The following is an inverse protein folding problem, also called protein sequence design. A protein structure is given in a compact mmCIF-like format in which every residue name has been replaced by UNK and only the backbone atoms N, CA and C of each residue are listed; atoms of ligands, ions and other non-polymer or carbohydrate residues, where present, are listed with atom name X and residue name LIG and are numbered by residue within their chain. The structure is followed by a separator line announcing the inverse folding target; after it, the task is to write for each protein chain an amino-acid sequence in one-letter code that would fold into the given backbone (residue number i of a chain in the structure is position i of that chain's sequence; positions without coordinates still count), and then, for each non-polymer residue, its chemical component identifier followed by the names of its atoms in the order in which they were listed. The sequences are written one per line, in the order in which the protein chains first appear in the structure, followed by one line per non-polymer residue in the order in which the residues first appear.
data_IF_275312454034
#
_entry.id   IF_275312454034
#
_cell.length_a   1.000
_cell.length_b   1.000
_cell.length_c   1.000
_cell.angle_alpha   90.00
_cell.angle_beta   90.00
_cell.angle_gamma   90.00
#
_symmetry.space_group_name_H-M   'P 1'
#
loop_
_entity.id
_entity.type
_entity.pdbx_description
1 polymer ?
#
# COMPACT_ATOMS: atom_id res chain seq x y z
N UNK A 1 32.72 -0.38 -6.43
CA UNK A 1 33.37 -0.06 -5.00
C UNK A 1 32.41 -0.22 -3.60
N UNK A 2 32.92 -1.07 -2.60
CA UNK A 2 32.17 -1.42 -1.52
C UNK A 2 32.75 -1.02 -0.19
N UNK A 3 31.56 0.14 0.38
CA UNK A 3 32.21 0.80 1.42
C UNK A 3 31.40 0.69 2.50
N UNK A 4 31.72 -0.17 3.75
CA UNK A 4 31.54 -1.14 4.51
C UNK A 4 31.09 -0.08 6.28
N UNK A 5 29.78 -0.40 7.13
CA UNK A 5 30.47 -0.43 8.44
C UNK A 5 29.48 0.54 8.62
N UNK A 6 28.70 1.03 9.57
CA UNK A 6 28.88 1.06 10.97
C UNK A 6 27.80 0.32 11.91
N UNK A 7 27.54 -0.63 12.67
CA UNK A 7 27.03 -0.72 13.92
C UNK A 7 26.69 0.26 15.14
N UNK A 8 26.16 0.91 15.88
CA UNK A 8 26.11 1.72 16.92
C UNK A 8 25.12 1.15 18.21
N UNK A 9 26.26 0.84 19.20
CA UNK A 9 25.74 0.29 20.12
C UNK A 9 24.16 0.60 21.54
N UNK A 10 23.46 -0.47 21.47
CA UNK A 10 22.84 -0.25 23.02
C UNK A 10 23.22 -0.19 24.08
N UNK A 11 23.22 0.47 25.02
CA UNK A 11 23.46 0.98 26.81
C UNK A 11 22.34 0.45 27.08
N UNK A 12 22.93 -1.00 28.34
CA UNK A 12 22.50 -1.69 29.19
C UNK A 12 23.38 -0.74 30.77
N UNK A 13 21.98 -1.17 31.11
CA UNK A 13 22.47 -0.11 32.78
C UNK A 13 21.58 -1.17 33.49
N UNK A 14 21.97 -2.12 34.78
CA UNK A 14 21.16 -2.52 35.24
C UNK A 14 21.39 -2.16 36.62
N UNK A 15 20.18 -2.28 37.61
CA UNK A 15 20.50 -1.73 39.01
C UNK A 15 19.34 -2.85 39.59
N UNK A 16 19.48 -3.55 40.79
CA UNK A 16 19.12 -4.25 41.92
C UNK A 16 18.38 -3.64 42.87
N UNK A 17 16.94 -3.91 43.04
CA UNK A 17 16.47 -3.50 44.42
C UNK A 17 15.10 -5.05 44.67
N UNK A 18 15.65 -5.30 45.78
CA UNK A 18 14.65 -6.77 46.34
C UNK A 18 15.18 -6.22 47.86
N UNK A 19 13.58 -5.94 48.59
CA UNK A 19 14.23 -6.13 49.90
C UNK A 19 12.57 -6.67 50.59
N UNK A 20 12.31 -7.85 51.12
CA UNK A 20 11.77 -8.25 52.55
C UNK A 20 10.37 -8.46 52.03
N UNK A 21 9.72 -9.70 52.31
CA UNK A 21 8.66 -10.05 53.65
C UNK A 21 7.38 -11.11 52.99
N UNK A 22 7.86 -12.26 53.63
CA UNK A 22 6.47 -12.81 53.45
C UNK A 22 6.48 -14.63 52.83
N UNK A 23 6.89 -15.02 53.48
CA UNK A 23 6.51 -16.96 53.20
C UNK A 23 5.23 -17.23 53.78
N UNK A 24 4.44 -17.62 53.18
CA UNK A 24 3.44 -18.70 53.62
C UNK A 24 2.70 -20.00 52.47
N UNK A 25 2.47 -20.72 52.12
CA UNK A 25 1.50 -21.91 51.45
C UNK A 25 2.03 -22.24 50.10
N UNK A 26 2.19 -23.98 50.29
CA UNK A 26 2.07 -24.46 49.32
C UNK A 26 0.79 -24.74 48.99
N UNK A 27 0.83 -25.30 47.45
CA UNK A 27 0.27 -25.96 46.69
C UNK A 27 0.35 -26.34 45.04
N UNK A 28 0.74 -27.54 44.42
CA UNK A 28 -0.28 -27.77 43.37
C UNK A 28 -0.16 -26.84 42.17
N UNK A 29 0.27 -27.70 41.08
CA UNK A 29 0.09 -27.49 39.14
C UNK A 29 -0.70 -26.99 39.12
N UNK A 30 -1.09 -25.80 38.28
CA UNK A 30 -1.48 -25.56 37.17
C UNK A 30 -0.81 -24.95 35.77
N UNK A 31 -0.90 -25.78 34.38
CA UNK A 31 -1.05 -25.30 33.39
C UNK A 31 -1.40 -23.90 32.80
N UNK A 32 -0.37 -23.46 31.89
CA UNK A 32 -0.85 -22.45 31.77
C UNK A 32 -2.12 -21.27 31.36
N UNK A 33 -1.99 -20.17 31.57
CA UNK A 33 -2.64 -19.33 29.89
C UNK A 33 -1.38 -18.62 29.53
N UNK A 34 -0.53 -18.47 28.80
CA UNK A 34 0.32 -18.08 27.77
C UNK A 34 -1.63 -16.49 27.15
N UNK A 35 -1.26 -15.49 28.23
CA UNK A 35 -1.72 -14.36 27.85
C UNK A 35 -2.10 -14.12 26.11
N UNK A 36 -3.17 -13.99 25.52
CA UNK A 36 -3.11 -12.80 24.64
C UNK A 36 -3.92 -11.77 24.49
N UNK A 37 -2.29 -12.04 24.28
CA UNK A 37 -1.78 -10.00 23.93
C UNK A 37 -2.30 -9.95 22.77
N UNK A 38 -3.93 -9.36 22.76
CA UNK A 38 -4.83 -8.45 21.28
C UNK A 38 -3.33 -7.70 20.92
N UNK A 39 -2.57 -7.41 20.14
CA UNK A 39 -2.15 -6.14 20.01
C UNK A 39 -2.87 -5.20 19.19
N UNK A 40 -3.76 -4.28 19.64
CA UNK A 40 -4.35 -3.67 19.78
C UNK A 40 -4.02 -2.82 18.32
N UNK A 41 -4.68 -2.45 17.06
CA UNK A 41 -4.68 -1.76 15.95
C UNK A 41 -3.92 -0.29 16.23
N UNK A 42 -2.42 -0.37 16.05
CA UNK A 42 -1.44 1.20 15.41
C UNK A 42 -1.44 0.40 13.91
N UNK A 43 -2.59 0.95 13.49
CA UNK A 43 -2.76 1.15 11.68
C UNK A 43 -2.35 2.59 11.29
N UNK A 44 -1.24 3.51 11.89
CA UNK A 44 -0.44 4.35 11.83
C UNK A 44 1.33 3.95 11.22
N UNK A 45 1.15 3.15 10.54
CA UNK A 45 2.18 2.78 9.68
C UNK A 45 2.32 3.76 8.83
N UNK A 46 3.19 4.64 8.81
CA UNK A 46 3.53 5.69 7.89
C UNK A 46 4.63 5.15 6.70
N UNK A 47 4.11 3.83 5.92
CA UNK A 47 4.76 3.10 4.86
C UNK A 47 5.68 4.52 4.36
N UNK A 48 6.62 4.26 3.76
CA UNK A 48 7.52 4.72 2.50
C UNK A 48 6.07 5.05 1.67
N UNK A 49 5.90 6.32 0.70
CA UNK A 49 5.21 6.54 -0.44
C UNK A 49 5.30 5.42 -1.39
N UNK A 50 4.72 4.46 -1.10
CA UNK A 50 4.58 3.24 -1.94
C UNK A 50 4.57 3.39 -3.19
N UNK A 51 5.33 3.72 -4.23
CA UNK A 51 5.48 3.68 -5.68
C UNK A 51 4.80 2.23 -6.20
N UNK A 52 3.57 2.23 -6.86
CA UNK A 52 2.96 1.11 -7.52
C UNK A 52 2.58 1.75 -8.95
N UNK A 53 3.23 1.28 -9.88
CA UNK A 53 3.02 1.46 -11.51
C UNK A 53 2.41 0.47 -12.19
N UNK A 54 2.24 -0.45 -10.85
CA UNK A 54 1.53 -1.94 -11.70
C UNK A 54 2.16 -2.57 -12.70
N UNK A 55 3.36 -2.59 -12.73
CA UNK A 55 4.29 -3.03 -13.93
C UNK A 55 4.37 -2.20 -15.37
N UNK A 56 3.78 -0.73 -15.34
CA UNK A 56 4.43 0.20 -16.19
C UNK A 56 5.76 0.78 -16.31
N UNK A 57 6.24 1.17 -16.78
CA UNK A 57 7.75 1.61 -16.94
C UNK A 57 7.25 3.20 -17.10
N UNK A 58 8.32 3.91 -16.38
CA UNK A 58 8.53 5.32 -15.95
C UNK A 58 7.59 5.79 -17.72
N UNK A 59 7.96 5.94 -18.65
CA UNK A 59 7.18 6.23 -20.27
C UNK A 59 6.19 6.52 -19.65
N UNK A 60 5.24 4.74 -19.60
CA UNK A 60 3.55 4.84 -19.56
C UNK A 60 3.20 5.28 -18.55
N UNK A 61 4.11 4.94 -16.96
CA UNK A 61 3.26 5.82 -16.07
C UNK A 61 3.35 7.18 -16.38
N UNK A 62 4.15 8.26 -16.89
CA UNK A 62 3.91 8.95 -17.37
C UNK A 62 2.76 9.71 -18.16
N UNK A 63 2.48 8.46 -19.16
CA UNK A 63 1.21 9.26 -20.07
C UNK A 63 0.04 8.32 -19.08
N UNK A 64 0.04 7.76 -18.27
CA UNK A 64 -1.01 7.93 -17.16
C UNK A 64 -1.39 9.14 -16.50
N UNK A 65 0.01 9.58 -15.88
CA UNK A 65 0.19 10.96 -14.97
C UNK A 65 -0.67 12.08 -15.73
N UNK A 66 0.11 11.87 -17.09
CA UNK A 66 -0.24 13.42 -18.49
C UNK A 66 -2.17 13.09 -18.57
N UNK A 67 -2.41 12.42 -19.06
CA UNK A 67 -3.87 11.83 -18.73
C UNK A 67 -4.49 12.39 -17.83
N UNK A 68 -4.48 11.88 -16.40
CA UNK A 68 -5.23 12.36 -15.08
C UNK A 68 -4.86 13.56 -14.85
N UNK A 69 -3.63 14.50 -15.71
CA UNK A 69 -3.55 16.10 -15.42
C UNK A 69 -4.46 17.03 -16.33
N UNK A 70 -4.52 16.44 -17.39
CA UNK A 70 -5.23 16.69 -18.49
C UNK A 70 -6.64 16.50 -18.22
N UNK A 71 -7.21 15.41 -17.79
CA UNK A 71 -8.76 15.55 -17.27
C UNK A 71 -9.05 16.57 -15.88
N UNK A 72 -8.02 16.88 -15.37
CA UNK A 72 -8.38 17.80 -14.50
C UNK A 72 -8.00 17.25 -13.19
N UNK A 73 -7.95 16.06 -12.77
CA UNK A 73 -7.33 15.04 -11.61
C UNK A 73 -6.58 15.27 -10.72
N UNK A 74 -5.29 16.08 -11.19
CA UNK A 74 -4.31 16.73 -10.82
C UNK A 74 -3.06 15.06 -9.55
N UNK A 75 -3.05 14.86 -10.67
CA UNK A 75 -1.62 13.45 -10.50
C UNK A 75 -0.37 13.74 -9.89
N UNK A 76 0.08 15.08 -9.58
CA UNK A 76 1.15 15.82 -9.14
C UNK A 76 2.16 15.60 -10.78
N UNK A 77 3.44 15.51 -10.43
CA UNK A 77 4.41 15.87 -11.27
C UNK A 77 4.35 14.34 -11.76
N UNK A 78 4.66 14.26 -13.30
CA UNK A 78 5.12 13.30 -14.41
C UNK A 78 6.40 13.10 -14.58
N UNK A 79 6.31 12.23 -13.27
CA UNK A 79 7.83 11.65 -13.31
C UNK A 79 8.36 10.02 -13.35
N UNK A 80 6.75 9.37 -13.81
CA UNK A 80 6.81 8.25 -14.27
C UNK A 80 6.57 7.19 -12.64
N UNK A 81 6.09 7.85 -11.49
CA UNK A 81 6.37 7.02 -10.74
C UNK A 81 5.05 7.52 -9.48
N UNK A 82 4.14 6.27 -9.76
CA UNK A 82 2.81 5.94 -9.55
C UNK A 82 2.49 6.69 -8.21
N UNK A 83 2.77 7.18 -7.46
CA UNK A 83 2.74 7.27 -5.76
C UNK A 83 1.26 7.64 -5.37
N UNK A 84 0.97 8.41 -4.41
CA UNK A 84 -0.28 8.36 -3.48
C UNK A 84 -0.94 9.59 -4.52
N UNK A 85 -0.48 10.20 -4.85
CA UNK A 85 -1.30 11.96 -5.54
C UNK A 85 -1.77 10.86 -6.50
N UNK A 86 -0.78 10.14 -7.35
CA UNK A 86 -1.15 9.53 -8.83
C UNK A 86 -2.81 9.41 -8.95
N UNK A 87 -2.63 8.24 -7.48
CA UNK A 87 -3.62 6.98 -7.27
C UNK A 87 -4.59 7.71 -6.22
N UNK A 88 -4.44 8.77 -6.08
CA UNK A 88 -5.66 9.93 -5.27
C UNK A 88 -6.62 10.74 -6.42
N UNK A 89 -5.60 10.92 -7.79
CA UNK A 89 -6.22 11.35 -8.99
C UNK A 89 -6.85 10.21 -9.51
N UNK A 90 -6.13 9.26 -9.90
CA UNK A 90 -6.88 7.83 -10.56
C UNK A 90 -8.47 7.55 -9.45
N UNK A 91 -8.07 7.54 -8.41
CA UNK A 91 -9.70 7.55 -8.02
C UNK A 91 -11.04 8.31 -7.91
N UNK A 92 -10.03 9.64 -8.01
CA UNK A 92 -11.14 10.83 -8.00
C UNK A 92 -11.93 10.59 -9.33
N UNK A 93 -10.96 10.07 -10.24
CA UNK A 93 -11.19 9.63 -11.64
C UNK A 93 -12.35 8.48 -11.97
N UNK A 94 -11.87 7.59 -11.67
CA UNK A 94 -12.76 6.29 -11.67
C UNK A 94 -14.02 6.50 -10.95
N UNK A 95 -13.93 6.88 -9.65
CA UNK A 95 -15.21 7.46 -9.13
C UNK A 95 -16.04 8.38 -10.25
N UNK A 96 -15.47 9.73 -10.68
CA UNK A 96 -16.10 10.57 -11.29
C UNK A 96 -16.80 9.64 -12.77
N UNK A 97 -16.40 8.90 -13.18
CA UNK A 97 -17.03 7.92 -14.39
C UNK A 97 -17.50 7.06 -13.80
N UNK A 98 -18.13 6.68 -12.39
CA UNK A 98 -18.88 5.74 -11.94
C UNK A 98 -18.42 4.04 -11.60
N UNK A 99 -17.08 4.22 -11.83
CA UNK A 99 -16.36 3.20 -11.57
C UNK A 99 -16.28 2.59 -10.12
N UNK A 100 -16.95 3.02 -9.27
CA UNK A 100 -16.71 3.16 -7.89
C UNK A 100 -15.44 2.45 -7.14
N UNK A 101 -14.47 3.33 -6.94
CA UNK A 101 -13.33 3.00 -6.70
C UNK A 101 -12.57 2.74 -4.93
N UNK A 102 -13.49 3.79 -4.44
CA UNK A 102 -13.63 3.71 -2.80
C UNK A 102 -13.62 5.05 -2.74
N UNK A 103 -12.71 5.25 -1.52
CA UNK A 103 -12.20 6.36 -0.99
C UNK A 103 -10.99 6.65 -1.13
N UNK A 104 -11.09 8.02 -1.25
CA UNK A 104 -9.46 8.49 -2.30
C UNK A 104 -7.78 9.28 -1.56
N UNK A 105 -7.65 7.63 -1.03
CA UNK A 105 -6.40 7.48 0.09
C UNK A 105 -5.38 7.34 -0.70
N UNK A 106 -4.98 7.09 -1.87
CA UNK A 106 -3.81 7.12 -2.87
C UNK A 106 -3.56 5.25 -2.84
N UNK A 107 -4.39 4.65 -1.96
CA UNK A 107 -4.03 3.21 -1.72
C UNK A 107 -4.55 2.07 -3.05
N UNK A 108 -3.65 1.62 -3.27
CA UNK A 108 -4.17 0.84 -4.58
C UNK A 108 -4.43 -0.83 -4.37
N UNK A 109 -5.92 -1.38 -3.09
CA UNK A 109 -6.57 -2.06 -2.65
C UNK A 109 -7.39 -2.91 -3.68
N UNK A 110 -8.27 -3.18 -3.79
CA UNK A 110 -9.44 -4.19 -4.04
C UNK A 110 -10.38 -3.47 -4.80
N UNK A 111 -11.11 -2.48 -4.49
CA UNK A 111 -11.63 -1.75 -4.70
C UNK A 111 -11.36 -0.59 -5.71
N UNK A 112 -9.94 -0.16 -5.69
CA UNK A 112 -9.37 0.24 -6.95
C UNK A 112 -8.69 -0.29 -7.70
N UNK A 113 -8.45 -1.28 -7.68
CA UNK A 113 -8.12 -2.10 -8.36
C UNK A 113 -9.84 -2.44 -9.32
N UNK A 114 -10.30 -2.88 -8.44
CA UNK A 114 -11.71 -3.46 -9.30
C UNK A 114 -12.05 -2.44 -10.33
N UNK A 115 -12.52 -0.84 -9.84
CA UNK A 115 -13.02 0.07 -10.41
C UNK A 115 -11.52 0.15 -11.74
N UNK A 116 -10.55 0.01 -11.72
CA UNK A 116 -9.54 0.01 -12.50
C UNK A 116 -9.81 -0.83 -13.58
N UNK A 117 -10.22 -2.36 -13.36
CA UNK A 117 -10.31 -3.51 -14.37
C UNK A 117 -11.41 -2.67 -14.61
N UNK A 118 -12.80 -2.34 -14.27
CA UNK A 118 -14.23 -1.99 -15.14
C UNK A 118 -13.88 -0.98 -16.07
N UNK A 119 -13.24 0.22 -16.00
CA UNK A 119 -12.33 1.34 -16.65
C UNK A 119 -11.71 0.93 -18.12
N UNK A 120 -10.95 -0.19 -17.62
CA UNK A 120 -10.05 -0.74 -18.96
C UNK A 120 -11.21 -1.42 -19.34
N UNK A 121 -11.36 -2.25 -19.04
CA UNK A 121 -12.72 -2.76 -19.99
C UNK A 121 -13.90 -2.18 -20.48
N UNK A 122 -14.14 -0.95 -20.25
CA UNK A 122 -14.88 -0.15 -20.78
C UNK A 122 -14.09 0.82 -21.75
N UNK A 123 -13.11 0.58 -21.86
CA UNK A 123 -12.54 1.47 -23.24
C UNK A 123 -11.84 0.45 -24.13
N UNK A 124 -12.86 -0.52 -24.05
CA UNK A 124 -11.60 -1.64 -24.69
C UNK A 124 -11.08 -2.80 -24.79
N UNK A 125 -10.18 -2.25 -23.41
CA UNK A 125 -9.20 -3.05 -22.67
C UNK A 125 -9.58 -4.58 -22.27
N UNK A 126 -8.62 -5.69 -22.21
CA UNK A 126 -9.02 -6.94 -21.33
C UNK A 126 -7.93 -6.88 -19.89
N UNK A 127 -8.88 -6.26 -19.32
CA UNK A 127 -8.60 -6.75 -17.75
C UNK A 127 -8.96 -7.63 -17.05
N UNK A 128 -9.55 -8.61 -17.53
CA UNK A 128 -9.77 -9.95 -17.43
C UNK A 128 -11.51 -9.71 -15.93
N UNK A 129 -11.78 -10.25 -15.37
CA UNK A 129 -13.14 -10.30 -14.62
C UNK A 129 -12.83 -9.04 -13.33
N UNK A 130 -14.07 -7.94 -12.95
CA UNK A 130 -13.71 -6.91 -12.08
C UNK A 130 -13.47 -7.49 -10.52
N UNK A 131 -12.23 -8.45 -10.15
CA UNK A 131 -11.96 -9.35 -9.13
C UNK A 131 -11.42 -8.64 -7.90
N UNK A 132 -10.72 -7.21 -8.00
CA UNK A 132 -9.76 -6.64 -7.27
C UNK A 132 -8.46 -6.75 -6.90
N UNK A 133 -8.23 -7.90 -7.93
CA UNK A 133 -6.74 -8.58 -7.96
C UNK A 133 -6.04 -7.95 -9.47
N UNK A 134 -5.01 -6.97 -9.28
CA UNK A 134 -4.04 -6.56 -10.33
C UNK A 134 -3.39 -8.22 -10.97
N UNK A 135 -3.55 -9.00 -11.83
CA UNK A 135 -3.17 -10.13 -12.29
C UNK A 135 -2.78 -9.69 -13.55
N UNK A 136 -1.76 -10.65 -14.01
CA UNK A 136 -1.75 -10.56 -15.25
C UNK A 136 -2.49 -9.57 -16.02
N UNK A 137 -3.47 -10.10 -16.87
CA UNK A 137 -4.33 -9.80 -17.12
C UNK A 137 -4.90 -7.99 -17.44
N UNK A 138 -4.63 -8.08 -15.68
CA UNK A 138 -5.11 -6.43 -15.42
C UNK A 138 -3.85 -5.31 -15.62
N UNK A 139 -2.56 -6.10 -15.49
CA UNK A 139 -1.72 -5.49 -15.78
C UNK A 139 -1.11 -5.29 -17.30
N UNK A 140 -1.26 -6.36 -17.46
CA UNK A 140 -1.63 -6.13 -19.12
C UNK A 140 -2.38 -5.41 -20.05
N UNK A 141 -3.36 -5.02 -19.55
CA UNK A 141 -4.38 -4.10 -20.33
C UNK A 141 -4.17 -2.91 -19.56
N UNK A 142 -3.53 -2.44 -18.25
CA UNK A 142 -2.94 -1.24 -17.66
C UNK A 142 -1.66 -1.02 -18.63
N UNK A 143 -0.67 -1.97 -19.42
CA UNK A 143 0.08 -1.46 -20.10
C UNK A 143 0.19 -0.95 -21.46
N UNK A 144 -0.97 -1.72 -22.01
CA UNK A 144 -1.47 -1.58 -23.42
C UNK A 144 -2.11 -0.21 -23.57
N UNK A 145 -2.71 0.26 -22.61
CA UNK A 145 -3.77 1.50 -22.12
C UNK A 145 -2.93 2.58 -22.38
N UNK A 146 -2.24 2.38 -22.00
CA UNK A 146 -0.80 3.98 -21.64
C UNK A 146 -0.02 3.49 -22.85
N UNK A 147 -0.01 2.90 -23.87
CA UNK A 147 0.94 2.78 -24.87
C UNK A 147 1.33 3.94 -25.41
N UNK A 148 0.26 4.76 -25.99
CA UNK A 148 -0.10 6.27 -26.54
C UNK A 148 -0.03 7.29 -25.89
N UNK A 149 -0.20 7.46 -24.77
CA UNK A 149 -0.54 8.53 -24.17
C UNK A 149 -2.13 9.35 -24.39
N UNK A 150 -2.81 10.34 -23.53
CA UNK A 150 -3.10 11.26 -24.05
C UNK A 150 -2.77 12.49 -24.20
#
# INVERSE_FOLDING_TARGET
MRSSLTRALVAATAVVGIAAGGLVGASASVAAPQQAARTAAGSGQFAPLAVNNLGLDTARAKNWQSCLNAWGFNAGAEDGQLGTNSWKAAQRMLNAWGHNAGTEDGIVGPNTIRALQKFLNSVGENAGTPDGIAGPQTRAAFWSYNATGC
#
